data_IF_859002783161
#
_entry.id   IF_859002783161
#
_cell.length_a   1.000
_cell.length_b   1.000
_cell.length_c   1.000
_cell.angle_alpha   90.00
_cell.angle_beta   90.00
_cell.angle_gamma   90.00
#
_symmetry.space_group_name_H-M   'P 1'
#
loop_
_entity.id
_entity.type
_entity.pdbx_description
1 polymer ?
#
# COMPACT_ATOMS: atom_id res chain seq x y z
N UNK A 1 -5.63 22.41 4.99
CA UNK A 1 -4.80 21.60 3.95
C UNK A 1 -5.04 21.82 2.40
N UNK A 2 -4.51 21.35 1.84
CA UNK A 2 -4.99 21.67 0.26
C UNK A 2 -4.63 19.78 -0.29
N UNK A 3 -4.91 19.42 -1.56
CA UNK A 3 -4.93 18.31 -1.83
C UNK A 3 -3.31 17.34 -2.05
N UNK A 4 -2.42 18.34 -2.22
CA UNK A 4 -1.18 17.75 -2.58
C UNK A 4 -0.24 17.74 -1.45
N UNK A 5 -1.51 18.67 -0.37
CA UNK A 5 -0.45 18.87 1.16
C UNK A 5 -0.78 17.48 1.57
N UNK A 6 -1.37 16.89 1.91
CA UNK A 6 -2.26 15.62 2.24
C UNK A 6 -1.51 14.33 1.88
N UNK A 7 -1.31 14.71 0.53
CA UNK A 7 -0.38 13.31 -0.01
C UNK A 7 0.41 13.06 0.25
N UNK A 8 1.47 14.11 0.03
CA UNK A 8 3.04 14.35 0.82
C UNK A 8 2.65 13.88 1.89
N UNK A 9 2.50 14.34 2.83
CA UNK A 9 1.92 14.20 4.19
C UNK A 9 1.69 12.76 4.46
N UNK A 10 1.11 11.95 4.11
CA UNK A 10 1.14 10.60 3.60
C UNK A 10 1.55 9.88 3.53
N UNK A 11 2.29 10.07 2.15
CA UNK A 11 3.75 9.65 1.00
C UNK A 11 4.89 9.32 2.25
N UNK A 12 5.00 10.61 3.30
CA UNK A 12 6.30 10.89 4.11
C UNK A 12 6.31 9.74 5.56
N UNK A 13 4.95 9.87 5.42
CA UNK A 13 4.66 9.13 6.72
C UNK A 13 4.79 7.46 6.50
N UNK A 14 4.50 7.14 5.22
CA UNK A 14 4.44 5.78 4.61
C UNK A 14 6.14 5.47 4.50
N UNK A 15 6.79 6.65 3.72
CA UNK A 15 8.47 6.25 3.88
C UNK A 15 9.31 6.20 5.81
N UNK A 16 8.42 7.21 6.10
CA UNK A 16 9.58 7.18 7.44
C UNK A 16 8.74 5.36 8.03
N UNK A 17 7.45 5.50 8.43
CA UNK A 17 7.18 4.07 8.77
C UNK A 17 8.21 3.13 8.35
N UNK A 18 7.94 2.44 6.96
CA UNK A 18 8.37 1.58 6.32
C UNK A 18 9.96 1.24 6.82
N UNK A 19 10.76 2.86 6.72
CA UNK A 19 12.30 2.87 6.90
C UNK A 19 12.41 1.99 8.11
N UNK A 20 11.52 2.84 8.97
CA UNK A 20 12.04 2.73 10.62
C UNK A 20 11.49 1.65 11.62
N UNK A 21 10.38 0.86 10.95
CA UNK A 21 9.18 -0.10 11.33
C UNK A 21 9.39 -1.36 10.79
N UNK A 22 9.75 -1.48 8.99
CA UNK A 22 10.06 -2.26 8.27
C UNK A 22 8.16 -2.89 7.79
N UNK A 23 7.33 -3.39 6.69
CA UNK A 23 6.49 -4.55 7.01
C UNK A 23 5.37 -3.17 6.58
N UNK A 24 5.64 -3.54 4.53
CA UNK A 24 4.88 -2.14 3.68
C UNK A 24 4.05 -2.38 3.46
N UNK A 25 3.10 -3.77 3.69
CA UNK A 25 1.51 -3.83 3.73
C UNK A 25 0.53 -2.83 5.07
N UNK A 26 1.66 -2.87 6.67
CA UNK A 26 1.53 -2.37 7.41
C UNK A 26 2.00 -0.63 7.44
N UNK A 27 2.75 -0.54 6.46
CA UNK A 27 3.92 1.22 6.43
C UNK A 27 2.87 1.76 5.48
N UNK A 28 1.82 1.01 4.63
CA UNK A 28 0.55 1.51 3.87
C UNK A 28 -0.22 2.08 4.64
N UNK A 29 -0.79 0.92 5.34
CA UNK A 29 -2.26 1.05 6.34
C UNK A 29 -1.98 2.00 7.08
N UNK A 30 -0.42 2.21 7.61
CA UNK A 30 -0.50 2.96 8.76
C UNK A 30 -0.50 4.64 8.03
N UNK A 31 -0.16 4.67 7.34
CA UNK A 31 0.09 6.38 6.80
C UNK A 31 -0.92 6.74 5.95
N UNK A 32 -2.12 5.76 5.54
CA UNK A 32 -3.26 5.97 5.33
C UNK A 32 -4.41 6.32 6.64
N UNK A 33 -3.93 5.42 7.48
CA UNK A 33 -4.70 5.31 9.19
C UNK A 33 -4.27 6.93 9.86
N UNK A 34 -2.90 7.16 9.34
CA UNK A 34 -3.05 9.31 9.98
C UNK A 34 -3.83 9.97 9.24
N UNK A 35 -4.19 10.09 7.93
CA UNK A 35 -4.85 10.86 6.79
C UNK A 35 -6.49 10.65 6.98
N UNK A 36 -7.13 9.16 7.51
CA UNK A 36 -8.06 8.70 6.77
C UNK A 36 -8.72 8.00 8.17
N UNK A 37 -10.10 8.19 8.47
CA UNK A 37 -10.50 7.30 9.97
C UNK A 37 -10.70 5.50 9.33
N UNK A 38 -9.84 5.05 9.27
CA UNK A 38 -9.64 3.52 9.25
C UNK A 38 -8.75 2.94 10.74
N UNK A 39 -10.02 1.92 11.15
CA UNK A 39 -9.75 1.44 12.36
C UNK A 39 -8.22 0.35 12.48
N UNK A 40 -7.89 0.46 13.57
CA UNK A 40 -6.28 -0.23 13.94
C UNK A 40 -6.38 -1.91 13.23
N UNK A 41 -7.73 -2.53 13.24
CA UNK A 41 -7.82 -3.76 12.92
C UNK A 41 -7.13 -3.80 11.95
N UNK A 42 -7.43 -2.91 10.47
CA UNK A 42 -6.97 -2.89 9.18
C UNK A 42 -5.04 -3.28 9.01
N UNK A 43 -4.30 -2.27 10.17
CA UNK A 43 -2.94 -2.56 10.36
C UNK A 43 -2.70 -4.14 10.85
N UNK A 44 -3.24 -4.14 11.57
CA UNK A 44 -3.28 -5.82 12.43
C UNK A 44 -3.19 -7.16 11.54
N UNK A 45 -4.61 -6.92 10.45
CA UNK A 45 -4.56 -7.75 9.88
C UNK A 45 -3.81 -7.62 8.46
N UNK A 46 -3.06 -6.43 8.02
CA UNK A 46 -2.19 -6.30 6.93
C UNK A 46 -0.41 -7.00 7.20
N UNK A 47 -0.61 -7.38 8.61
CA UNK A 47 0.90 -7.75 8.79
C UNK A 47 1.87 -9.15 8.17
N UNK A 48 0.68 -9.81 7.61
CA UNK A 48 1.10 -11.01 7.21
C UNK A 48 1.62 -10.84 5.26
N UNK A 49 0.75 -9.48 4.89
CA UNK A 49 1.05 -9.04 3.34
C UNK A 49 2.42 -8.73 3.11
N UNK A 50 3.04 -8.72 3.89
CA UNK A 50 4.71 -7.97 3.57
C UNK A 50 5.19 -8.87 2.95
N UNK A 51 6.29 -8.39 2.16
CA UNK A 51 7.57 -9.35 1.42
C UNK A 51 6.97 -9.71 0.49
N UNK A 52 6.14 -9.53 -0.02
CA UNK A 52 4.76 -10.60 -1.18
C UNK A 52 4.37 -12.08 -0.22
N UNK A 53 4.09 -11.62 0.71
CA UNK A 53 2.90 -12.59 2.05
C UNK A 53 4.23 -13.41 2.71
N UNK A 54 4.23 -12.92 3.85
CA UNK A 54 5.50 -13.61 4.92
C UNK A 54 7.04 -13.79 4.25
N UNK A 55 7.32 -12.57 3.80
CA UNK A 55 8.82 -12.38 2.80
C UNK A 55 8.47 -13.49 1.79
N UNK A 56 8.02 -13.95 1.21
CA UNK A 56 8.01 -15.39 0.43
C UNK A 56 8.14 -14.85 -1.19
N UNK A 57 8.01 -13.26 -1.35
CA UNK A 57 8.87 -12.88 -2.53
C UNK A 57 7.34 -13.21 -3.62
N UNK A 58 6.76 -14.15 -3.83
CA UNK A 58 5.93 -14.58 -4.73
C UNK A 58 4.71 -14.13 -4.88
N UNK A 59 4.38 -13.64 -3.93
CA UNK A 59 3.05 -12.56 -3.63
C UNK A 59 3.19 -11.51 -3.81
N UNK A 60 1.79 -10.45 -4.23
CA UNK A 60 2.07 -9.26 -4.35
C UNK A 60 2.71 -8.24 -3.51
N UNK A 61 3.27 -7.27 -4.08
CA UNK A 61 4.03 -6.18 -2.84
C UNK A 61 3.40 -5.71 -1.74
N UNK A 62 3.44 -4.79 -0.45
CA UNK A 62 2.83 -5.21 0.71
C UNK A 62 2.09 -3.60 0.27
N UNK A 63 2.73 -2.74 -0.14
CA UNK A 63 2.18 -1.06 -0.79
C UNK A 63 0.73 -1.77 -1.33
N UNK A 64 0.71 -2.40 -2.33
CA UNK A 64 -0.70 -2.98 -3.26
C UNK A 64 -1.77 -3.63 -2.46
N UNK A 65 -0.72 -4.58 -1.21
CA UNK A 65 -2.15 -5.29 -0.41
C UNK A 65 -2.56 -4.09 0.52
N UNK A 66 -1.73 -3.52 1.13
CA UNK A 66 -2.10 -2.96 2.01
C UNK A 66 -3.21 -1.81 1.63
N UNK A 67 -3.33 -1.28 0.21
CA UNK A 67 -4.22 -0.61 -0.55
C UNK A 67 -5.32 -1.10 -1.19
N UNK A 68 -5.08 -2.44 -1.36
CA UNK A 68 -6.20 -3.37 -1.01
C UNK A 68 -6.74 -3.71 -0.11
N UNK A 69 -6.47 -4.01 0.79
CA UNK A 69 -7.67 -3.80 2.67
C UNK A 69 -8.07 -2.79 2.66
N UNK A 70 -7.59 -1.63 2.44
CA UNK A 70 -8.19 -0.24 2.50
C UNK A 70 -9.55 -0.05 1.90
N UNK A 71 -9.12 -0.69 0.73
CA UNK A 71 -10.27 -0.58 -0.33
C UNK A 71 -11.23 -1.40 0.13
N UNK A 72 -11.16 -2.12 1.15
CA UNK A 72 -12.01 -3.60 1.26
C UNK A 72 -12.92 -3.22 1.84
N UNK A 73 -11.59 -2.25 3.05
CA UNK A 73 -12.53 -1.64 4.39
C UNK A 73 -13.30 -0.58 4.27
N UNK A 74 -13.28 0.31 3.26
CA UNK A 74 -14.14 1.31 2.83
C UNK A 74 -15.20 1.04 1.84
N UNK A 75 -14.98 -0.21 0.79
CA UNK A 75 -15.85 -0.09 -0.03
C UNK A 75 -15.98 -1.33 0.00
N UNK A 76 -16.10 -2.59 0.98
CA UNK A 76 -16.41 -4.25 0.91
C UNK A 76 -17.60 -4.16 1.26
N UNK A 77 -17.60 -5.83 0.70
CA UNK A 77 -19.15 -5.97 0.97
C UNK A 77 -19.07 -6.70 2.59
N UNK A 78 -20.40 -6.33 2.81
CA UNK A 78 -20.83 -6.66 4.49
C UNK A 78 -21.29 -7.91 4.46
N UNK A 79 -21.07 -9.06 5.55
CA UNK A 79 -21.47 -10.30 5.66
C UNK A 79 -23.39 -10.69 5.05
N UNK A 80 -23.69 -9.68 5.60
CA UNK A 80 -25.33 -9.55 5.06
C UNK A 80 -25.62 -9.68 3.51
N UNK A 81 -24.70 -9.02 3.19
CA UNK A 81 -24.80 -8.42 1.62
C UNK A 81 -25.18 -9.74 0.45
N UNK A 82 -26.27 -9.43 -0.19
CA UNK A 82 -26.75 -10.88 -0.99
C UNK A 82 -25.69 -9.93 -2.32
N UNK A 83 -25.26 -10.86 -2.95
CA UNK A 83 -24.99 -10.41 -4.31
C UNK A 83 -26.00 -10.54 -5.34
N UNK A 84 -26.71 -9.50 -6.16
CA UNK A 84 -27.21 -9.59 -7.05
C UNK A 84 -26.43 -9.58 -8.42
N UNK A 85 -27.41 -10.02 -9.26
CA UNK A 85 -26.24 -10.01 -10.57
C UNK A 85 -26.24 -8.33 -10.96
N UNK A 86 -25.05 -8.22 -10.99
CA UNK A 86 -25.08 -6.79 -11.15
C UNK A 86 -24.34 -6.19 -10.26
N UNK A 87 -23.86 -6.62 -9.29
CA UNK A 87 -23.38 -5.95 -7.90
C UNK A 87 -22.00 -5.26 -8.33
N UNK A 88 -21.74 -3.37 -8.52
CA UNK A 88 -21.06 -3.26 -8.07
C UNK A 88 -19.79 -3.42 -7.76
N UNK A 89 -18.72 -3.88 -7.44
CA UNK A 89 -17.68 -4.22 -6.21
C UNK A 89 -16.86 -2.88 -6.71
N UNK A 90 -17.39 -1.86 -5.82
CA UNK A 90 -16.22 -0.27 -6.22
C UNK A 90 -14.68 -1.11 -5.18
N UNK A 91 -14.56 -1.77 -4.25
CA UNK A 91 -13.71 -1.92 -4.00
C UNK A 91 -12.38 -2.98 -4.99
N UNK A 92 -13.39 -3.80 -6.13
CA UNK A 92 -12.56 -4.33 -6.98
C UNK A 92 -12.10 -3.54 -7.95
N UNK A 93 -13.30 -2.30 -8.45
CA UNK A 93 -12.86 -1.24 -9.48
C UNK A 93 -11.67 -0.80 -9.09
N UNK A 94 -11.26 -0.11 -7.42
CA UNK A 94 -10.46 0.32 -7.24
C UNK A 94 -8.79 -0.10 -7.10
N UNK A 95 -9.12 -2.01 -6.57
CA UNK A 95 -8.00 -2.63 -6.76
C UNK A 95 -7.33 -2.83 -8.14
N UNK A 96 -8.36 -2.72 -9.37
CA UNK A 96 -7.85 -2.80 -10.44
C UNK A 96 -7.56 -1.51 -11.10
N UNK A 97 -7.44 -0.07 -10.50
CA UNK A 97 -7.02 1.14 -11.23
C UNK A 97 -5.82 1.07 -10.40
N UNK A 98 -5.50 0.73 -8.82
CA UNK A 98 -4.12 0.49 -8.10
C UNK A 98 -3.19 -0.35 -9.07
N UNK A 99 -3.42 -1.93 -9.28
CA UNK A 99 -3.03 -2.69 -10.49
C UNK A 99 -2.52 -2.14 -11.73
N UNK A 100 -3.21 -1.48 -12.26
CA UNK A 100 -2.77 -0.66 -13.95
C UNK A 100 -1.30 0.29 -13.08
N UNK A 101 -1.42 1.42 -11.93
CA UNK A 101 -0.75 2.05 -11.53
C UNK A 101 0.71 1.19 -11.22
N UNK A 102 0.25 -0.35 -10.83
CA UNK A 102 2.08 -0.68 -10.47
C UNK A 102 2.26 -1.65 -11.93
N UNK A 103 1.47 -1.58 -13.09
CA UNK A 103 1.94 -2.18 -13.93
C UNK A 103 2.83 -1.23 -14.97
N UNK A 104 2.24 0.02 -14.69
CA UNK A 104 2.66 0.98 -15.82
C UNK A 104 3.80 1.61 -14.79
N UNK A 105 4.27 1.74 -14.01
CA UNK A 105 5.36 2.07 -13.12
C UNK A 105 5.94 0.83 -12.56
N UNK A 106 6.07 -0.33 -12.14
CA UNK A 106 6.99 -0.76 -11.96
C UNK A 106 6.85 -2.49 -12.72
N UNK A 107 6.41 -2.21 -14.00
CA UNK A 107 6.13 -3.29 -14.73
C UNK A 107 5.27 -4.45 -14.28
N UNK A 108 5.01 -4.56 -13.25
CA UNK A 108 4.12 -6.14 -12.70
C UNK A 108 3.82 -5.67 -11.03
N UNK A 109 2.83 -6.66 -9.97
CA UNK A 109 2.39 -6.15 -8.96
C UNK A 109 3.10 -7.34 -7.83
N UNK A 110 3.74 -8.10 -8.17
CA UNK A 110 4.38 -9.15 -7.12
C UNK A 110 5.82 -8.80 -6.69
N UNK A 111 6.01 -8.72 -5.47
CA UNK A 111 7.35 -8.48 -4.86
C UNK A 111 8.80 -8.40 -5.71
N UNK A 112 8.35 -9.91 -6.15
CA UNK A 112 9.53 -9.75 -6.68
C UNK A 112 9.99 -9.35 -7.83
N UNK A 113 8.93 -9.12 -8.83
CA UNK A 113 8.44 -8.00 -9.75
C UNK A 113 8.86 -6.48 -9.67
N UNK A 114 8.23 -6.17 -8.46
CA UNK A 114 8.44 -4.76 -8.21
C UNK A 114 10.12 -4.69 -7.84
N UNK A 115 10.54 -5.37 -6.95
CA UNK A 115 12.03 -5.29 -7.07
C UNK A 115 12.83 -5.54 -8.01
N UNK A 116 12.71 -6.47 -9.04
CA UNK A 116 13.37 -6.43 -10.47
C UNK A 116 13.49 -4.81 -10.95
N UNK A 117 12.21 -4.62 -10.65
CA UNK A 117 11.82 -3.13 -11.34
C UNK A 117 12.94 -2.01 -10.55
N UNK A 118 13.35 -1.98 -9.62
CA UNK A 118 13.68 -0.68 -8.59
C UNK A 118 15.16 -1.01 -8.34
N UNK A 119 15.67 -2.09 -8.70
CA UNK A 119 17.12 -2.84 -8.16
C UNK A 119 17.86 -3.30 -8.72
N UNK A 120 16.98 -3.63 -10.45
CA UNK A 120 17.44 -4.69 -11.27
C UNK A 120 17.76 -6.02 -11.33
N UNK A 121 17.48 -6.49 -9.78
CA UNK A 121 17.11 -7.98 -9.78
C UNK A 121 16.81 -8.16 -8.32
N UNK A 122 16.01 -9.08 -7.98
CA UNK A 122 15.16 -9.68 -6.74
C UNK A 122 16.12 -10.59 -5.67
N UNK A 123 15.74 -10.11 -4.68
CA UNK A 123 15.92 -11.21 -3.73
C UNK A 123 15.43 -12.35 -2.88
N UNK A 124 15.77 -13.55 -2.30
CA UNK A 124 14.93 -14.53 -1.67
C UNK A 124 15.06 -13.47 0.10
N UNK A 125 14.22 -13.06 0.20
CA UNK A 125 14.20 -12.66 2.23
C UNK A 125 14.65 -13.72 2.95
N UNK A 126 13.96 -14.91 2.68
CA UNK A 126 13.92 -15.94 3.83
C UNK A 126 15.95 -16.96 4.03
N UNK A 127 16.30 -16.08 2.53
CA UNK A 127 18.02 -16.43 2.99
C UNK A 127 18.37 -15.17 3.24
N UNK A 128 19.13 -15.92 4.75
CA UNK A 128 20.05 -14.77 5.26
C UNK A 128 21.12 -14.05 4.82
N UNK A 129 21.88 -13.95 3.53
CA UNK A 129 22.77 -13.76 2.61
C UNK A 129 22.41 -12.77 1.80
N UNK A 130 21.21 -13.17 1.20
CA UNK A 130 20.51 -12.23 -0.22
C UNK A 130 20.12 -10.79 0.98
N UNK A 131 19.20 -11.32 2.14
CA UNK A 131 18.70 -10.69 3.10
C UNK A 131 19.93 -9.47 3.35
N UNK A 132 20.76 -9.82 3.96
CA UNK A 132 21.93 -9.03 4.01
C UNK A 132 22.48 -8.29 3.29
N UNK A 133 22.46 -8.48 1.73
CA UNK A 133 22.36 -7.56 0.28
C UNK A 133 21.08 -6.53 -0.22
N UNK A 134 20.18 -7.57 0.38
CA UNK A 134 18.84 -6.13 0.10
C UNK A 134 18.71 -4.66 1.14
N UNK A 135 19.64 -5.35 2.11
CA UNK A 135 19.54 -4.15 2.93
C UNK A 135 21.00 -3.18 2.69
N UNK A 136 21.96 -3.91 2.48
CA UNK A 136 23.39 -2.91 1.83
C UNK A 136 22.70 -2.42 0.58
N UNK A 137 21.87 -2.82 -0.41
CA UNK A 137 21.29 -2.30 -1.05
C UNK A 137 20.35 -1.13 -0.91
N UNK A 138 19.98 -0.65 -0.01
CA UNK A 138 18.87 0.54 0.51
C UNK A 138 17.88 0.13 0.60
N UNK A 139 17.17 -1.54 0.61
CA UNK A 139 16.00 -2.10 0.68
C UNK A 139 15.13 -1.48 1.53
N UNK A 140 15.60 -1.74 3.23
CA UNK A 140 14.44 -0.91 4.07
C UNK A 140 15.09 0.56 3.82
N UNK A 141 16.01 1.15 3.92
CA UNK A 141 16.61 2.46 3.71
C UNK A 141 15.98 3.56 2.79
N UNK A 142 16.27 3.14 1.70
CA UNK A 142 15.25 3.54 0.66
C UNK A 142 14.30 3.23 -0.52
N UNK A 143 14.74 2.21 -0.78
CA UNK A 143 14.05 1.46 -1.87
C UNK A 143 12.45 1.42 -1.82
N UNK A 144 12.24 0.10 -1.18
CA UNK A 144 11.26 -0.40 -0.59
C UNK A 144 10.18 1.04 0.04
N UNK A 145 10.67 2.04 1.07
CA UNK A 145 9.90 3.15 1.07
C UNK A 145 9.52 3.92 0.20
N UNK A 146 10.52 4.32 -0.72
CA UNK A 146 9.82 4.95 -2.15
C UNK A 146 8.93 4.09 -2.50
N UNK A 147 8.81 2.91 -3.16
CA UNK A 147 7.89 2.44 -3.36
C UNK A 147 6.56 2.61 -2.82
N UNK A 148 6.46 2.46 -1.49
CA UNK A 148 5.11 2.20 -0.42
C UNK A 148 4.71 3.75 -0.03
N UNK A 149 5.25 4.74 -0.37
CA UNK A 149 5.20 6.30 -0.49
C UNK A 149 4.55 6.44 -1.86
N UNK A 150 4.70 5.97 -2.72
CA UNK A 150 3.88 6.04 -4.35
C UNK A 150 2.62 5.33 -4.13
N UNK A 151 2.82 4.01 -3.89
CA UNK A 151 1.16 3.49 -3.46
C UNK A 151 0.81 4.28 -2.99
N UNK A 152 0.94 4.95 -1.20
CA UNK A 152 0.30 5.53 -0.64
C UNK A 152 -0.47 6.72 -1.11
N UNK A 153 0.70 7.69 -1.88
CA UNK A 153 0.13 8.72 -3.06
C UNK A 153 -1.27 8.77 -3.67
N UNK A 154 -0.78 7.11 -4.53
CA UNK A 154 -1.89 6.96 -5.83
C UNK A 154 -3.45 6.45 -5.15
N UNK A 155 -3.13 5.69 -3.57
CA UNK A 155 -4.26 5.21 -3.11
C UNK A 155 -5.17 6.45 -2.21
N UNK A 156 -4.31 7.47 -1.60
CA UNK A 156 -5.23 8.59 -1.08
C UNK A 156 -5.77 9.37 -2.34
N UNK A 157 -4.75 9.47 -3.34
CA UNK A 157 -6.18 10.06 -4.47
C UNK A 157 -7.28 9.40 -4.92
N UNK A 158 -7.01 7.94 -4.95
CA UNK A 158 -8.26 7.39 -4.89
C UNK A 158 -9.28 7.23 -3.70
N UNK A 159 -8.94 7.72 -2.75
CA UNK A 159 -9.79 7.72 -2.03
C UNK A 159 -10.54 8.90 -1.91
N UNK A 160 -10.18 10.15 -2.14
CA UNK A 160 -10.14 11.53 -2.21
C UNK A 160 -11.49 11.50 -3.40
N UNK A 161 -10.94 11.04 -4.41
CA UNK A 161 -11.89 10.53 -5.56
C UNK A 161 -13.37 9.86 -5.30
N UNK A 162 -13.20 9.20 -4.42
CA UNK A 162 -14.34 8.28 -4.08
C UNK A 162 -14.94 9.29 -2.82
N UNK A 163 -14.90 10.39 -2.59
CA UNK A 163 -15.19 11.31 -1.17
C UNK A 163 -14.90 10.36 -0.25
N UNK A 164 -14.00 9.65 0.32
CA UNK A 164 -13.35 9.15 1.39
C UNK A 164 -12.92 10.74 1.81
N UNK A 165 -13.92 11.16 2.71
CA UNK A 165 -13.31 12.28 4.07
C UNK A 165 -12.14 11.82 4.61
N UNK A 166 -11.24 12.81 4.76
CA UNK A 166 -9.75 12.75 5.60
C UNK A 166 -10.29 13.09 6.87
N UNK A 167 -9.54 12.32 8.44
CA UNK A 167 -9.39 13.47 9.98
C UNK A 167 -9.42 14.60 9.78
N UNK A 168 -10.38 15.22 10.47
CA UNK A 168 -10.27 16.68 10.42
C UNK A 168 -9.15 17.20 10.40
N UNK A 169 -8.30 17.07 11.50
CA UNK A 169 -6.46 17.73 10.82
C UNK A 169 -6.35 17.75 9.37
N UNK A 170 -6.97 17.23 8.39
CA UNK A 170 -6.58 17.07 7.42
C UNK A 170 -7.47 17.31 6.42
N UNK A 171 -8.72 18.16 6.49
CA UNK A 171 -9.54 18.41 5.84
C UNK A 171 -9.32 19.36 4.80
N UNK A 172 -9.94 19.45 3.86
CA UNK A 172 -9.47 20.69 2.76
C UNK A 172 -10.60 21.81 3.69
N UNK A 173 -9.57 23.18 3.66
CA UNK A 173 -10.85 24.45 3.20
C UNK A 173 -11.25 24.65 2.04
N UNK A 174 -12.57 24.46 2.39
CA UNK A 174 -13.31 25.07 0.88
C UNK A 174 -13.18 26.41 0.63
#
# INVERSE_FOLDING_TARGET
>A
MNRDQLLGTAAKSAFAFERDSHGCAQATVKALMDCFPIEEIVFKVASPCSGGIANGGTGPCGGFLGGALVFGYFFGRDIHHKTENGSNYKDRELVNVLRKKYYEHFGGLICKEVQNSVFGHSFDLFDPADREKFEMEGGHAQVCPNVVATAVEWISELLIGEHVMPREEYRFNE
#
